data_IF_271968274186
#
_entry.id   IF_271968274186
#
_cell.length_a   1.000
_cell.length_b   1.000
_cell.length_c   1.000
_cell.angle_alpha   90.00
_cell.angle_beta   90.00
_cell.angle_gamma   90.00
#
_symmetry.space_group_name_H-M   'P 1'
#
loop_
_entity.id
_entity.type
_entity.pdbx_description
1 polymer ?
#
# COMPACT_ATOMS: atom_id res chain seq x y z
N UNK A 1 -7.13 -12.98 -10.65
CA UNK A 1 -6.45 -13.66 -9.90
C UNK A 1 -7.49 -13.13 -8.72
N UNK A 2 -6.51 -14.51 -7.95
CA UNK A 2 -7.75 -14.40 -6.51
C UNK A 2 -7.08 -13.43 -5.55
N UNK A 3 -7.59 -12.20 -5.01
CA UNK A 3 -7.15 -11.57 -4.19
C UNK A 3 -7.42 -11.86 -2.68
N UNK A 4 -8.16 -12.58 -1.98
CA UNK A 4 -8.39 -13.17 -1.11
C UNK A 4 -7.10 -14.22 -0.48
N UNK A 5 -6.78 -14.89 -1.49
CA UNK A 5 -5.68 -15.44 -1.66
C UNK A 5 -4.78 -14.89 -1.40
N UNK A 6 -3.80 -14.03 -2.14
CA UNK A 6 -3.22 -12.91 -1.94
C UNK A 6 -2.85 -12.05 -0.77
N UNK A 7 -4.06 -11.86 -0.20
CA UNK A 7 -4.65 -11.13 1.27
C UNK A 7 -3.76 -12.35 2.23
N UNK A 8 -4.05 -13.33 2.14
CA UNK A 8 -4.13 -14.30 2.83
C UNK A 8 -2.77 -14.72 3.38
N UNK A 9 -1.87 -15.21 2.05
CA UNK A 9 -0.71 -14.62 1.79
C UNK A 9 0.62 -13.93 2.56
N UNK A 10 0.24 -12.61 2.07
CA UNK A 10 1.00 -11.42 2.88
C UNK A 10 0.77 -11.78 4.08
N UNK A 11 -0.59 -11.91 4.88
CA UNK A 11 -0.84 -12.12 6.21
C UNK A 11 0.33 -13.36 6.84
N UNK A 12 0.33 -14.19 6.39
CA UNK A 12 1.52 -15.70 6.51
C UNK A 12 2.93 -15.08 6.28
N UNK A 13 3.29 -14.39 5.31
CA UNK A 13 4.79 -14.36 5.24
C UNK A 13 5.16 -12.85 6.26
N UNK A 14 4.19 -11.94 6.43
CA UNK A 14 4.34 -11.11 7.08
C UNK A 14 4.60 -11.70 8.91
N UNK A 15 3.65 -12.97 9.10
CA UNK A 15 4.25 -13.71 10.46
C UNK A 15 5.06 -14.37 10.29
N UNK A 16 6.05 -14.74 9.12
CA UNK A 16 6.77 -15.45 8.91
C UNK A 16 8.31 -14.95 9.08
N UNK A 17 7.95 -13.26 9.04
CA UNK A 17 9.21 -12.92 9.00
C UNK A 17 9.67 -11.74 7.59
N UNK A 18 8.87 -13.00 6.73
CA UNK A 18 9.40 -12.64 5.03
C UNK A 18 8.54 -11.60 4.45
N UNK A 19 9.30 -10.29 4.53
CA UNK A 19 8.40 -8.77 4.27
C UNK A 19 8.95 -8.82 2.91
N UNK A 20 9.61 -9.51 2.41
CA UNK A 20 9.67 -9.14 0.70
C UNK A 20 8.43 -10.26 0.38
N UNK A 21 8.62 -11.53 0.51
CA UNK A 21 7.46 -12.17 -0.14
C UNK A 21 5.74 -11.53 0.22
N UNK A 22 6.46 -10.99 1.58
CA UNK A 22 4.50 -10.25 1.90
C UNK A 22 4.55 -9.13 0.77
N UNK A 23 5.22 -8.23 0.71
CA UNK A 23 4.76 -7.12 -0.22
C UNK A 23 4.89 -7.39 -1.48
N UNK A 24 5.46 -8.63 -2.36
CA UNK A 24 5.12 -8.95 -3.65
C UNK A 24 3.71 -9.38 -3.54
N UNK A 25 3.09 -10.33 -2.58
CA UNK A 25 1.72 -10.89 -2.49
C UNK A 25 1.01 -9.54 -1.91
N UNK A 26 0.99 -8.63 -1.08
CA UNK A 26 0.41 -7.21 -1.49
C UNK A 26 0.04 -6.46 -2.68
N UNK A 27 1.16 -6.42 -3.34
CA UNK A 27 1.52 -5.82 -4.33
C UNK A 27 0.22 -6.62 -5.92
N UNK A 28 0.38 -8.07 -5.57
CA UNK A 28 -0.50 -8.69 -6.52
C UNK A 28 -2.18 -8.40 -5.80
N UNK A 29 -2.45 -8.53 -4.09
CA UNK A 29 -4.02 -7.85 -4.12
C UNK A 29 -4.18 -6.60 -4.67
N UNK A 30 -3.26 -5.85 -4.29
CA UNK A 30 -3.71 -4.32 -5.02
C UNK A 30 -3.89 -4.51 -7.17
N UNK A 31 -2.72 -5.45 -7.61
CA UNK A 31 -3.05 -5.59 -8.83
C UNK A 31 -4.02 -6.13 -9.41
N UNK A 32 -4.68 -7.27 -8.50
CA UNK A 32 -5.66 -8.22 -8.82
C UNK A 32 -6.98 -7.18 -8.67
N UNK A 33 -7.34 -6.57 -7.96
CA UNK A 33 -8.04 -5.54 -7.77
C UNK A 33 -7.81 -4.30 -8.53
N UNK A 34 -7.34 -4.02 -9.16
CA UNK A 34 -6.88 -2.26 -9.63
C UNK A 34 -7.45 -3.25 -11.22
N UNK A 35 -6.99 -3.78 -11.65
CA UNK A 35 -7.64 -4.86 -13.17
C UNK A 35 -9.16 -4.96 -12.93
N UNK A 36 -10.23 -5.74 -11.90
CA UNK A 36 -10.84 -5.30 -11.97
C UNK A 36 -11.77 -4.50 -11.43
N UNK A 37 -11.42 -3.14 -11.20
CA UNK A 37 -11.81 -1.65 -11.06
C UNK A 37 -12.37 -1.29 -12.07
N UNK A 38 -11.55 -1.75 -13.69
CA UNK A 38 -11.69 -1.53 -15.09
C UNK A 38 -12.47 -2.01 -15.80
N UNK A 39 -13.09 -1.34 -16.72
CA UNK A 39 -14.31 -2.36 -16.98
C UNK A 39 -13.61 -2.99 -18.34
N UNK A 40 -12.62 -1.87 -19.30
CA UNK A 40 -11.96 -2.30 -20.20
C UNK A 40 -10.96 -3.61 -20.17
N UNK A 41 -10.49 -3.76 -19.14
CA UNK A 41 -9.09 -4.60 -18.87
C UNK A 41 -9.86 -6.34 -18.98
N UNK A 42 -9.57 -7.55 -19.24
CA UNK A 42 -10.32 -8.62 -18.25
C UNK A 42 -9.14 -8.73 -17.03
N UNK A 43 -9.93 -9.10 -15.75
CA UNK A 43 -9.39 -9.38 -15.42
C UNK A 43 -8.53 -10.55 -14.68
N UNK A 44 -7.61 -10.73 -15.98
CA UNK A 44 -6.70 -11.76 -15.45
C UNK A 44 -5.81 -11.01 -16.23
N UNK A 45 -5.77 -10.12 -16.97
CA UNK A 45 -4.64 -9.44 -17.61
C UNK A 45 -4.37 -8.52 -16.20
N UNK A 46 -2.47 -8.22 -16.00
CA UNK A 46 -2.11 -7.55 -14.88
C UNK A 46 -2.29 -5.94 -15.22
N UNK A 47 -2.50 -5.27 -14.22
CA UNK A 47 -2.51 -3.99 -14.76
C UNK A 47 -1.25 -3.00 -15.37
N UNK A 48 -1.30 -2.21 -16.13
CA UNK A 48 -0.48 -1.58 -16.04
C UNK A 48 0.09 -0.28 -14.99
N UNK A 49 1.46 -0.17 -15.01
CA UNK A 49 2.27 1.06 -13.80
C UNK A 49 0.67 2.38 -13.96
N UNK A 50 0.27 2.87 -14.80
CA UNK A 50 -1.09 3.81 -15.01
C UNK A 50 -2.36 2.98 -13.92
N UNK A 51 -2.76 1.91 -14.21
CA UNK A 51 -4.24 1.61 -13.71
C UNK A 51 -3.94 1.52 -12.07
N UNK A 52 -2.22 1.06 -11.69
CA UNK A 52 -2.07 0.60 -10.54
C UNK A 52 -1.74 1.48 -9.71
N UNK A 53 -1.10 2.88 -9.95
CA UNK A 53 -1.03 3.80 -9.34
C UNK A 53 -2.14 4.93 -9.31
N UNK A 54 -2.88 4.82 -10.30
CA UNK A 54 -4.10 5.45 -10.34
C UNK A 54 -5.15 5.22 -9.26
N UNK A 55 -5.57 3.61 -8.62
CA UNK A 55 -6.26 2.82 -8.43
C UNK A 55 -5.81 3.38 -6.68
N UNK A 56 -4.00 3.02 -6.48
CA UNK A 56 -3.92 3.61 -5.07
C UNK A 56 -4.12 4.91 -4.70
N UNK A 57 -4.22 6.34 -5.62
CA UNK A 57 -4.26 7.23 -5.13
C UNK A 57 -5.60 7.61 -5.19
N UNK A 58 -6.37 6.78 -5.72
CA UNK A 58 -8.21 7.10 -5.61
C UNK A 58 -8.63 6.11 -3.70
N UNK A 59 -7.54 5.46 -3.54
CA UNK A 59 -6.99 5.24 -2.41
C UNK A 59 -6.74 5.82 -1.19
N UNK A 60 -6.38 6.68 -1.41
CA UNK A 60 -5.12 7.32 -0.26
C UNK A 60 -5.68 7.76 0.83
N UNK A 61 -7.00 7.77 1.28
CA UNK A 61 -7.39 7.73 2.78
C UNK A 61 -7.38 6.54 3.10
N UNK A 62 -7.76 5.45 2.62
CA UNK A 62 -7.01 4.53 3.82
C UNK A 62 -5.85 4.31 3.41
N UNK A 63 -5.19 4.20 2.49
CA UNK A 63 -3.30 3.98 2.83
C UNK A 63 -2.95 4.72 3.73
N UNK A 64 -3.40 5.75 3.31
CA UNK A 64 -2.52 7.17 4.50
C UNK A 64 -2.84 7.09 5.68
N UNK A 65 -4.37 6.59 5.88
CA UNK A 65 -4.48 6.20 7.87
C UNK A 65 -4.07 4.76 8.36
N UNK A 66 -3.67 3.75 7.45
CA UNK A 66 -3.36 2.77 7.82
C UNK A 66 -2.08 2.34 7.86
N UNK A 67 -1.30 2.82 6.39
CA UNK A 67 0.02 2.60 6.12
C UNK A 67 1.67 3.33 6.71
N UNK A 68 0.43 4.99 6.15
CA UNK A 68 1.69 6.53 6.24
C UNK A 68 0.57 7.83 6.92
N UNK A 69 -0.18 7.16 8.28
CA UNK A 69 -0.55 7.79 9.15
C UNK A 69 0.56 9.62 8.85
N UNK A 70 -0.56 10.45 9.28
CA UNK A 70 -0.33 11.81 9.44
C UNK A 70 0.58 12.28 7.94
N UNK A 71 0.87 12.18 6.82
CA UNK A 71 1.38 12.28 5.87
C UNK A 71 0.04 12.84 4.91
N UNK A 72 0.00 13.58 4.37
CA UNK A 72 -0.73 13.97 2.85
C UNK A 72 0.18 13.52 1.69
N UNK A 73 -0.49 12.11 1.21
CA UNK A 73 -0.17 11.44 -0.18
C UNK A 73 -0.39 11.92 -1.48
N UNK A 74 -1.35 12.84 -1.09
CA UNK A 74 -2.25 13.48 -2.36
C UNK A 74 -1.14 14.81 -3.03
N UNK A 75 -0.45 15.68 -1.59
CA UNK A 75 0.39 16.26 -1.93
C UNK A 75 2.14 15.92 -2.07
N UNK A 76 2.29 14.93 -1.46
CA UNK A 76 3.69 15.02 -0.59
C UNK A 76 4.41 14.46 -2.09
N UNK A 77 5.63 14.73 -2.36
CA UNK A 77 6.04 14.13 -3.21
C UNK A 77 7.80 13.65 -2.87
N UNK A 78 8.20 12.36 -3.15
CA UNK A 78 9.33 11.91 -2.01
C UNK A 78 10.21 12.16 -3.38
N UNK A 79 11.81 12.24 -2.66
CA UNK A 79 12.99 13.07 -3.50
C UNK A 79 13.85 11.54 -3.94
N UNK A 80 12.80 10.50 -4.91
CA UNK A 80 13.84 9.49 -5.28
C UNK A 80 13.41 9.19 -6.64
N UNK A 81 14.64 8.66 -7.55
CA UNK A 81 14.18 8.16 -8.54
C UNK A 81 12.95 7.30 -9.14
N UNK A 82 12.03 7.26 -9.34
CA UNK A 82 10.92 5.96 -10.07
C UNK A 82 11.26 6.43 -11.81
N UNK A 83 11.18 4.87 -12.68
CA UNK A 83 11.11 5.15 -13.84
C UNK A 83 9.90 5.73 -14.20
N UNK A 84 9.53 7.07 -14.96
CA UNK A 84 8.85 7.60 -15.58
C UNK A 84 7.29 7.75 -14.58
N UNK A 85 7.44 8.54 -13.47
CA UNK A 85 6.64 8.52 -12.53
C UNK A 85 5.22 9.08 -13.72
N UNK A 86 3.79 8.53 -12.38
CA UNK A 86 2.55 8.83 -12.95
C UNK A 86 2.09 9.92 -12.43
N UNK A 87 2.53 10.21 -10.97
CA UNK A 87 1.53 11.41 -10.37
C UNK A 87 2.20 12.92 -11.04
N UNK A 88 0.86 14.03 -10.83
CA UNK A 88 1.20 14.86 -11.81
C UNK A 88 2.80 16.00 -10.96
N UNK A 89 3.01 16.69 -12.19
CA UNK A 89 4.34 17.37 -11.64
C UNK A 89 5.64 16.56 -12.08
N UNK A 90 5.33 15.07 -12.38
CA UNK A 90 6.69 14.33 -12.86
C UNK A 90 7.54 13.96 -11.78
N UNK A 91 7.03 14.56 -10.34
CA UNK A 91 7.94 14.21 -9.11
C UNK A 91 6.77 12.91 -8.79
N UNK A 92 7.45 11.95 -8.43
CA UNK A 92 7.01 10.60 -7.61
C UNK A 92 6.30 10.93 -6.38
N UNK A 93 4.77 10.15 -6.50
CA UNK A 93 4.27 10.48 -5.22
C UNK A 93 4.36 8.56 -4.72
N UNK A 94 4.00 8.35 -3.37
CA UNK A 94 3.60 6.77 -2.96
C UNK A 94 3.36 6.66 -4.01
N UNK A 95 1.96 6.18 -4.40
CA UNK A 95 2.04 4.93 -5.39
C UNK A 95 2.65 4.78 -6.66
N UNK A 96 3.69 6.09 -6.87
CA UNK A 96 4.63 5.59 -8.05
C UNK A 96 5.77 4.50 -7.23
N UNK A 97 6.19 5.29 -5.97
CA UNK A 97 7.44 4.25 -4.95
C UNK A 97 6.77 2.92 -5.19
N UNK A 98 5.73 2.91 -4.37
CA UNK A 98 5.20 1.61 -4.43
C UNK A 98 5.26 0.58 -5.76
N UNK A 99 4.55 1.07 -6.99
CA UNK A 99 4.88 0.80 -8.40
C UNK A 99 6.34 0.12 -8.75
N UNK A 100 6.66 1.36 -8.35
CA UNK A 100 8.56 1.41 -9.29
C UNK A 100 9.33 0.93 -8.63
N UNK A 101 9.69 0.98 -7.31
CA UNK A 101 10.53 0.12 -6.55
C UNK A 101 9.94 -1.19 -5.61
N UNK A 102 8.27 -1.19 -5.12
CA UNK A 102 8.75 -2.70 -4.85
C UNK A 102 7.86 -3.58 -5.50
N UNK A 103 6.90 -3.28 -6.33
CA UNK A 103 5.66 -4.10 -7.21
C UNK A 103 6.40 -4.47 -8.44
N UNK A 104 7.58 -3.53 -9.25
CA UNK A 104 8.26 -3.64 -10.23
C UNK A 104 9.58 -5.10 -9.64
N UNK A 105 10.55 -4.51 -8.80
CA UNK A 105 11.35 -5.24 -8.23
C UNK A 105 10.94 -6.91 -8.16
N UNK A 106 9.72 -6.70 -7.30
CA UNK A 106 9.17 -8.83 -6.35
C UNK A 106 8.85 -9.45 -8.00
N UNK A 107 7.99 -8.54 -8.82
CA UNK A 107 7.47 -9.24 -9.95
C UNK A 107 8.66 -9.24 -11.03
N UNK A 108 9.51 -8.87 -11.43
CA UNK A 108 10.83 -9.28 -12.06
C UNK A 108 11.99 -10.36 -11.31
N UNK A 109 11.79 -10.53 -10.47
CA UNK A 109 12.41 -11.23 -9.33
C UNK A 109 14.03 -10.54 -9.12
N UNK A 110 14.70 -9.34 -9.28
CA UNK A 110 15.34 -8.59 -8.90
C UNK A 110 15.60 -7.97 -7.60
N UNK A 111 16.81 -8.06 -7.25
CA UNK A 111 17.13 -7.45 -6.17
C UNK A 111 16.62 -6.40 -5.18
N UNK A 112 15.89 -6.13 -3.72
CA UNK A 112 15.48 -4.90 -3.65
C UNK A 112 16.71 -3.93 -3.53
N UNK A 113 16.42 -2.80 -4.15
CA UNK A 113 17.47 -1.76 -4.26
C UNK A 113 17.82 -1.18 -2.55
N UNK A 114 19.23 -1.21 -2.83
CA UNK A 114 19.33 -0.42 -1.30
C UNK A 114 18.72 0.97 -0.19
N UNK A 115 18.24 0.72 0.51
CA UNK A 115 17.79 2.28 0.85
C UNK A 115 16.17 2.33 0.69
N UNK A 116 15.61 1.12 0.13
CA UNK A 116 14.22 0.51 -0.06
C UNK A 116 13.62 -0.39 0.89
N UNK A 117 14.49 -0.89 1.73
CA UNK A 117 13.72 -2.37 2.66
C UNK A 117 12.71 -1.84 3.82
N UNK A 118 12.16 -2.31 4.01
CA UNK A 118 10.79 -2.03 4.82
C UNK A 118 11.42 -2.02 6.17
N UNK A 119 11.22 -1.32 7.09
CA UNK A 119 11.24 -0.87 8.75
C UNK A 119 10.38 -1.85 9.44
N UNK A 120 11.04 -2.48 10.53
CA UNK A 120 10.18 -3.53 11.03
C UNK A 120 9.42 -3.18 11.98
N UNK A 121 8.49 -2.12 11.92
CA UNK A 121 7.78 -1.43 12.85
C UNK A 121 6.72 -2.47 13.86
N UNK A 122 6.21 -3.43 12.46
CA UNK A 122 4.89 -4.18 13.03
C UNK A 122 5.34 -5.23 14.40
N UNK A 123 6.98 -5.77 13.86
CA UNK A 123 7.82 -6.59 14.96
C UNK A 123 7.72 -5.89 16.16
N UNK A 124 7.90 -4.86 15.81
CA UNK A 124 8.64 -3.99 16.90
C UNK A 124 7.46 -3.74 18.28
N UNK A 125 7.57 -3.82 20.03
CA UNK A 125 7.39 -3.14 20.89
C UNK A 125 6.55 -2.00 20.64
N UNK A 126 6.99 -1.23 19.36
CA UNK A 126 6.84 0.39 19.40
C UNK A 126 5.67 0.50 18.71
N UNK A 127 4.79 1.05 19.55
CA UNK A 127 3.37 1.67 18.35
C UNK A 127 3.91 2.81 16.91
N UNK A 128 4.71 3.10 17.12
CA UNK A 128 5.50 4.12 16.20
C UNK A 128 5.58 3.90 14.73
N UNK A 129 5.05 4.41 13.78
CA UNK A 129 5.13 4.27 12.03
C UNK A 129 5.90 5.23 11.66
N UNK A 130 7.07 4.56 11.40
CA UNK A 130 8.48 4.87 10.76
C UNK A 130 8.37 5.13 9.25
N UNK A 131 8.86 6.46 9.06
CA UNK A 131 9.39 6.16 7.43
C UNK A 131 11.01 7.24 7.72
N UNK A 132 12.26 6.60 6.66
CA UNK A 132 13.07 7.36 6.97
C UNK A 132 13.57 7.90 5.46
N UNK A 133 13.66 8.78 4.95
CA UNK A 133 13.73 9.46 3.97
C UNK A 133 15.01 10.39 3.50
N UNK A 134 15.64 9.85 2.38
CA UNK A 134 16.72 10.31 2.26
C UNK A 134 16.67 11.17 0.81
N UNK A 135 17.73 11.86 0.25
CA UNK A 135 17.57 12.10 -1.00
C UNK A 135 18.97 10.39 -1.95
N UNK A 136 17.70 10.14 -2.75
CA UNK A 136 17.28 8.61 -3.78
C UNK A 136 17.02 7.54 -2.93
N UNK A 137 15.99 7.84 -1.62
CA UNK A 137 15.99 6.52 -1.18
C UNK A 137 14.55 7.38 0.12
N UNK A 138 14.07 5.89 0.27
CA UNK A 138 12.71 5.64 1.35
C UNK A 138 12.72 4.30 1.91
N UNK A 139 12.69 4.44 3.01
CA UNK A 139 12.38 3.09 3.95
C UNK A 139 10.90 3.44 4.80
N UNK A 140 10.39 2.57 4.51
CA UNK A 140 8.97 2.43 5.06
C UNK A 140 8.65 1.63 5.98
N UNK A 141 7.55 2.28 6.56
CA UNK A 141 7.32 0.69 8.06
C UNK A 141 6.62 -0.36 6.98
N UNK A 142 7.00 -1.49 7.51
CA UNK A 142 6.47 -2.85 7.08
C UNK A 142 4.87 -2.74 7.36
N UNK A 143 4.03 -1.48 8.30
CA UNK A 143 2.65 -1.15 8.22
C UNK A 143 2.71 -0.57 6.99
N UNK A 144 3.04 -0.23 5.94
CA UNK A 144 2.34 -0.37 4.75
C UNK A 144 2.08 -0.91 3.53
N UNK A 145 2.51 -2.85 4.27
CA UNK A 145 1.55 -3.64 3.89
C UNK A 145 0.40 -4.24 4.10
N UNK A 146 -0.26 -3.84 5.69
CA UNK A 146 -1.06 -3.54 5.95
C UNK A 146 -2.43 -2.54 5.38
N UNK A 147 -1.65 -1.60 4.53
CA UNK A 147 -2.38 -0.23 3.63
C UNK A 147 -2.67 -0.81 2.70
N UNK A 148 -1.83 -1.47 1.94
CA UNK A 148 -2.04 -2.08 0.67
C UNK A 148 -3.46 -3.32 0.81
N UNK A 149 -3.25 -3.95 1.72
CA UNK A 149 -3.95 -4.89 2.33
C UNK A 149 -5.15 -4.04 2.86
N UNK A 150 -5.72 -3.44 3.27
CA UNK A 150 -6.83 -2.60 3.44
C UNK A 150 -7.68 -1.59 2.27
N UNK A 151 -6.83 -1.53 1.41
CA UNK A 151 -6.88 -1.28 0.19
C UNK A 151 -7.40 -2.20 -0.73
N UNK A 152 -7.22 -2.94 -0.98
CA UNK A 152 -7.89 -4.11 -1.78
C UNK A 152 -9.18 -4.78 -0.51
N UNK A 153 -8.59 -4.62 0.33
CA UNK A 153 -10.06 -5.87 1.20
C UNK A 153 -11.07 -4.58 0.96
N UNK A 154 -10.92 -3.59 0.91
CA UNK A 154 -12.13 -2.48 1.38
C UNK A 154 -12.57 -2.22 0.17
N UNK A 155 -12.19 -2.54 -1.16
CA UNK A 155 -12.50 -2.09 -2.94
C UNK A 155 -13.56 -3.21 -3.11
N UNK A 156 -15.04 -2.28 -3.10
CA UNK A 156 -16.22 -3.15 -3.71
C UNK A 156 -16.03 -4.21 -4.31
N UNK A 157 -15.14 -4.02 -5.52
CA UNK A 157 -15.11 -4.93 -6.69
C UNK A 157 -14.55 -6.94 -6.16
N UNK A 158 -14.05 -6.49 -4.71
CA UNK A 158 -14.00 -7.81 -3.73
C UNK A 158 -14.59 -7.79 -2.62
N UNK A 159 -15.76 -7.85 -2.67
CA UNK A 159 -17.07 -8.20 -1.89
C UNK A 159 -17.27 -9.67 -1.60
N UNK A 160 -16.92 -10.46 -2.99
CA UNK A 160 -17.16 -12.31 -2.55
C UNK A 160 -15.76 -12.83 -2.44
N UNK A 161 -14.84 -12.04 -1.75
CA UNK A 161 -13.44 -12.59 -1.71
C UNK A 161 -13.64 -13.27 0.15
N UNK A 162 -12.78 -13.74 -0.04
CA UNK A 162 -12.36 -14.36 1.75
C UNK A 162 -11.32 -14.66 2.20
N UNK A 163 -10.87 -14.79 3.13
CA UNK A 163 -9.94 -15.44 3.64
C UNK A 163 -10.09 -16.59 4.95
N UNK A 164 -8.81 -17.10 5.83
CA UNK A 164 -8.68 -18.00 6.65
C UNK A 164 -10.09 -16.96 7.69
N UNK A 165 -10.92 -17.96 8.66
CA UNK A 165 -11.16 -16.82 10.17
C UNK A 165 -10.16 -16.74 10.94
N UNK A 166 -10.07 -15.38 11.64
CA UNK A 166 -9.14 -15.28 12.43
C UNK A 166 -8.01 -13.92 12.27
N UNK A 167 -8.29 -13.60 10.73
CA UNK A 167 -7.58 -12.52 10.35
C UNK A 167 -8.02 -11.18 10.43
N UNK A 168 -7.56 -10.31 10.87
CA UNK A 168 -7.71 -9.14 11.02
C UNK A 168 -7.01 -7.67 10.96
N UNK A 169 -7.13 -6.58 10.89
CA UNK A 169 -6.92 -5.28 10.85
C UNK A 169 -6.78 -5.17 12.06
N UNK A 170 -5.28 -4.33 12.65
CA UNK A 170 -5.94 -3.46 13.87
C UNK A 170 -5.27 -1.33 13.37
N UNK A 171 -6.43 -1.04 13.78
CA UNK A 171 -6.38 0.47 13.66
C UNK A 171 -6.78 1.35 14.65
N UNK A 172 -5.74 2.61 14.96
CA UNK A 172 -6.10 3.04 16.59
C UNK A 172 -6.58 1.95 17.70
N UNK A 173 -5.83 1.00 17.75
CA UNK A 173 -6.38 -0.28 18.83
C UNK A 173 -7.52 -0.82 18.85
N UNK A 174 -8.42 -0.85 17.76
CA UNK A 174 -9.57 -1.16 17.41
C UNK A 174 -8.94 -2.76 16.16
N UNK A 175 -9.60 -3.86 16.50
CA UNK A 175 -9.46 -4.96 15.58
C UNK A 175 -10.60 -4.57 14.96
N UNK A 176 -10.52 -4.86 13.66
CA UNK A 176 -11.27 -5.25 12.19
C UNK A 176 -11.29 -6.35 11.61
N UNK A 177 -11.82 -7.83 11.63
CA UNK A 177 -12.01 -8.32 11.22
C UNK A 177 -11.95 -8.64 9.78
N UNK A 178 -11.20 -9.84 8.94
CA UNK A 178 -11.09 -9.04 7.64
C UNK A 178 -12.20 -9.41 6.55
N UNK A 179 -13.15 -10.48 7.11
CA UNK A 179 -13.91 -11.54 6.38
C UNK A 179 -15.46 -10.03 6.25
N UNK A 180 -15.17 -9.33 7.41
CA UNK A 180 -16.48 -8.83 7.92
C UNK A 180 -16.60 -7.02 7.03
N UNK A 181 -14.98 -6.68 6.44
CA UNK A 181 -14.95 -5.69 5.46
C UNK A 181 -14.68 -5.64 4.11
N UNK A 182 -15.05 -6.81 3.60
CA UNK A 182 -14.92 -7.28 2.25
C UNK A 182 -15.71 -5.93 1.75
N UNK A 183 -15.47 -5.20 0.54
CA UNK A 183 -16.13 -4.17 -0.06
C UNK A 183 -16.55 -2.87 0.65
N UNK A 184 -16.49 -3.06 1.74
CA UNK A 184 -16.80 -1.32 2.78
C UNK A 184 -16.21 -0.33 2.52
N UNK A 185 -15.89 0.03 1.24
CA UNK A 185 -14.97 1.08 0.77
C UNK A 185 -15.31 2.33 1.86
N UNK A 186 -16.64 2.54 1.35
CA UNK A 186 -17.07 4.12 2.21
C UNK A 186 -17.08 4.28 3.86
N UNK A 187 -17.58 2.51 4.08
CA UNK A 187 -17.75 2.84 5.80
C UNK A 187 -16.41 2.69 6.64
N UNK A 188 -15.28 2.27 5.41
CA UNK A 188 -13.54 1.98 6.75
C UNK A 188 -13.46 3.36 6.26
N UNK A 189 -13.54 4.42 5.22
CA UNK A 189 -12.97 5.88 5.03
C UNK A 189 -13.99 6.42 6.40
N UNK A 190 -14.86 6.32 6.44
CA UNK A 190 -15.29 6.96 7.59
C UNK A 190 -14.51 6.85 9.31
N UNK A 191 -14.33 5.45 9.15
CA UNK A 191 -13.37 4.83 9.64
C UNK A 191 -12.13 5.94 9.75
N UNK A 192 -11.53 5.90 8.88
CA UNK A 192 -9.74 6.66 8.75
C UNK A 192 -10.53 8.14 8.74
N UNK A 193 -11.27 8.55 8.63
CA UNK A 193 -11.49 10.18 8.84
C UNK A 193 -10.84 10.81 10.16
N UNK A 194 -10.90 10.23 11.01
CA UNK A 194 -10.71 10.80 12.22
C UNK A 194 -8.94 10.91 12.42
N UNK A 195 -8.57 9.48 11.50
CA UNK A 195 -6.53 9.64 11.97
C UNK A 195 -6.76 10.48 10.52
N UNK A 196 -6.71 10.58 9.51
CA UNK A 196 -6.46 12.08 8.46
C UNK A 196 -7.06 13.25 8.87
N UNK A 197 -7.41 13.52 9.88
CA UNK A 197 -7.74 14.87 10.68
C UNK A 197 -7.12 15.96 10.29
N UNK A 198 -5.78 15.16 10.71
CA UNK A 198 -4.59 16.06 10.76
C UNK A 198 -3.09 15.38 9.83
N UNK A 199 -2.90 16.23 8.89
CA UNK A 199 -2.06 15.76 7.99
C UNK A 199 -0.71 16.81 7.60
N UNK A 200 0.58 16.27 7.37
CA UNK A 200 1.51 16.93 6.89
C UNK A 200 2.09 16.96 5.61
N UNK A 201 2.02 17.16 5.38
CA UNK A 201 2.46 17.94 3.09
C UNK A 201 4.21 18.10 3.35
N UNK A 202 4.86 16.88 3.12
CA UNK A 202 6.42 16.91 3.49
C UNK A 202 7.07 17.09 2.58
N UNK A 203 7.81 18.39 3.07
CA UNK A 203 8.62 19.41 1.66
C UNK A 203 10.06 18.91 2.04
N UNK A 204 11.20 18.47 0.96
CA UNK A 204 12.55 18.11 0.90
C UNK A 204 12.89 18.49 0.24
N UNK A 205 12.80 19.97 -0.30
CA UNK A 205 13.52 21.53 -1.04
C UNK A 205 14.78 20.99 -1.95
N UNK A 206 15.94 21.09 -1.48
CA UNK A 206 16.99 20.89 -2.52
C UNK A 206 17.16 19.39 -2.86
N UNK A 207 16.68 18.35 -1.86
CA UNK A 207 16.10 16.70 -2.45
C UNK A 207 15.51 16.53 -3.48
N UNK A 208 15.10 17.43 -4.09
CA UNK A 208 13.72 17.05 -5.41
C UNK A 208 14.60 17.19 -6.47
N UNK A 209 15.92 17.86 -6.68
CA UNK A 209 16.81 18.12 -7.77
C UNK A 209 17.82 17.25 -8.05
#
# INVERSE_FOLDING_TARGET
>A
MDVGRSVTKTIDEIENGDLESAMLHACNAVDGTAAKAQPSTPSSTRPSNKQFTEFLRGNYAILGATGMPGINLNETRFPVDVERPKAPGGQPDLADVLYGIHRCTHGHGAEMPKGFELIPDFGSDSRITSALIERGRIRLSDRILFGLLAVAIMAPENIGQQTPSGYHLTLAGVTYQINDWWGKRVEFEEVCKPLNAVQVTMDFGDWMT
#
